data_IF_729130123332
#
_entry.id   IF_729130123332
#
_cell.length_a   1.000
_cell.length_b   1.000
_cell.length_c   1.000
_cell.angle_alpha   90.00
_cell.angle_beta   90.00
_cell.angle_gamma   90.00
#
_symmetry.space_group_name_H-M   'P 1'
#
loop_
_entity.id
_entity.type
_entity.pdbx_description
1 polymer ?
2 water ?
#
# COMPACT_ATOMS: atom_id res chain seq x y z
N UNK A 18 2.63 17.20 7.70
CA UNK A 18 3.47 16.61 6.68
C UNK A 18 2.65 15.82 5.69
N UNK A 19 2.44 14.56 5.96
CA UNK A 19 1.70 13.65 5.06
C UNK A 19 0.31 13.29 5.58
N UNK A 20 -0.69 13.38 4.72
CA UNK A 20 -2.06 13.17 5.13
C UNK A 20 -2.91 12.36 4.14
N UNK A 21 -4.04 11.91 4.60
CA UNK A 21 -5.02 11.20 3.77
C UNK A 21 -4.45 10.03 2.97
N UNK A 22 -3.74 9.11 3.61
CA UNK A 22 -3.03 8.08 2.84
C UNK A 22 -4.02 7.10 2.15
N UNK A 23 -3.72 6.78 0.88
CA UNK A 23 -4.49 5.80 0.04
C UNK A 23 -3.47 4.75 -0.45
N UNK A 24 -3.80 3.45 -0.35
CA UNK A 24 -2.97 2.43 -0.93
C UNK A 24 -3.80 1.62 -1.89
N UNK A 25 -3.28 1.51 -3.12
CA UNK A 25 -3.77 0.48 -4.05
C UNK A 25 -2.83 -0.71 -4.22
N UNK A 26 -3.35 -1.90 -3.94
CA UNK A 26 -2.58 -3.10 -3.99
C UNK A 26 -3.11 -3.82 -5.22
N UNK A 27 -2.22 -4.10 -6.16
CA UNK A 27 -2.47 -4.87 -7.40
C UNK A 27 -1.66 -6.18 -7.29
N UNK A 28 -2.39 -7.30 -7.29
CA UNK A 28 -1.81 -8.63 -7.15
C UNK A 28 -2.34 -9.59 -8.20
N UNK A 29 -1.45 -10.49 -8.66
CA UNK A 29 -1.87 -11.50 -9.65
C UNK A 29 -2.56 -12.72 -9.04
N UNK A 30 -2.44 -12.90 -7.72
CA UNK A 30 -3.18 -13.93 -6.99
C UNK A 30 -4.62 -13.51 -6.62
N UNK A 31 -5.43 -14.46 -6.18
CA UNK A 31 -6.77 -14.18 -5.76
C UNK A 31 -6.74 -13.86 -4.27
N UNK A 32 -7.51 -12.90 -3.80
CA UNK A 32 -7.47 -12.57 -2.37
C UNK A 32 -8.86 -12.91 -1.89
N UNK A 33 -9.03 -13.26 -0.64
CA UNK A 33 -10.40 -13.41 -0.14
C UNK A 33 -10.67 -12.33 0.86
N UNK A 34 -11.86 -12.34 1.43
CA UNK A 34 -12.13 -11.34 2.45
C UNK A 34 -11.21 -11.28 3.71
N UNK A 35 -10.77 -12.44 4.23
CA UNK A 35 -9.87 -12.50 5.41
C UNK A 35 -8.51 -11.82 5.11
N UNK A 36 -7.99 -12.18 3.93
CA UNK A 36 -6.73 -11.66 3.52
C UNK A 36 -6.81 -10.18 3.22
N UNK A 37 -7.90 -9.72 2.58
CA UNK A 37 -7.99 -8.26 2.48
C UNK A 37 -8.15 -7.60 3.82
N UNK A 38 -8.97 -8.15 4.70
CA UNK A 38 -9.09 -7.54 6.02
C UNK A 38 -7.72 -7.50 6.78
N UNK A 39 -6.94 -8.56 6.65
CA UNK A 39 -5.63 -8.59 7.29
C UNK A 39 -4.67 -7.60 6.68
N UNK A 40 -4.66 -7.50 5.34
CA UNK A 40 -3.88 -6.46 4.71
C UNK A 40 -4.29 -5.04 5.13
N UNK A 41 -5.59 -4.72 5.07
CA UNK A 41 -6.07 -3.38 5.53
C UNK A 41 -5.60 -3.07 6.99
N UNK A 42 -5.74 -4.06 7.85
CA UNK A 42 -5.22 -3.92 9.27
C UNK A 42 -3.77 -3.60 9.30
N UNK A 43 -2.95 -4.36 8.55
CA UNK A 43 -1.50 -4.11 8.52
C UNK A 43 -1.10 -2.79 7.96
N UNK A 44 -1.61 -2.43 6.75
CA UNK A 44 -1.42 -1.12 6.21
C UNK A 44 -1.77 0.01 7.19
N UNK A 45 -2.84 -0.16 7.95
CA UNK A 45 -3.34 0.91 8.86
C UNK A 45 -2.30 1.15 9.92
N UNK A 46 -1.76 0.09 10.51
CA UNK A 46 -0.70 0.20 11.49
C UNK A 46 0.53 0.85 10.92
N UNK A 47 1.01 0.33 9.80
CA UNK A 47 2.16 0.88 9.15
C UNK A 47 2.00 2.37 8.88
N UNK A 48 0.83 2.77 8.39
CA UNK A 48 0.57 4.18 8.17
C UNK A 48 0.55 4.99 9.48
N UNK A 49 -0.17 4.49 10.49
CA UNK A 49 -0.18 5.20 11.74
C UNK A 49 1.18 5.36 12.37
N UNK A 50 1.95 4.26 12.47
CA UNK A 50 3.26 4.33 13.09
C UNK A 50 4.33 5.04 12.26
N UNK A 51 4.35 4.84 10.93
CA UNK A 51 5.45 5.39 10.16
C UNK A 51 5.14 6.69 9.47
N UNK A 52 3.86 6.99 9.23
CA UNK A 52 3.59 8.08 8.31
C UNK A 52 3.25 9.33 9.08
N UNK A 53 2.72 9.14 10.29
CA UNK A 53 2.44 10.28 11.13
C UNK A 53 1.43 10.01 12.21
N UNK A 54 0.16 10.25 11.91
CA UNK A 54 -0.81 10.42 13.01
C UNK A 54 -1.63 9.20 13.50
N UNK A 55 -1.67 9.00 14.83
CA UNK A 55 -2.38 7.84 15.37
C UNK A 55 -3.82 7.80 14.83
N UNK A 56 -4.62 8.80 15.16
CA UNK A 56 -6.04 8.76 14.79
C UNK A 56 -6.28 8.78 13.25
N UNK A 57 -5.20 8.74 12.47
CA UNK A 57 -5.34 8.81 11.00
C UNK A 57 -6.31 7.81 10.41
N UNK A 58 -6.88 8.19 9.27
CA UNK A 58 -7.63 7.20 8.54
C UNK A 58 -7.07 6.86 7.17
N UNK A 59 -7.25 5.62 6.71
CA UNK A 59 -6.43 5.11 5.59
C UNK A 59 -7.33 4.41 4.62
N UNK A 60 -7.25 4.71 3.34
CA UNK A 60 -8.13 4.03 2.40
C UNK A 60 -7.35 2.96 1.65
N UNK A 61 -7.92 1.78 1.49
CA UNK A 61 -7.13 0.67 1.02
C UNK A 61 -7.94 -0.08 -0.04
N UNK A 62 -7.48 -0.05 -1.31
CA UNK A 62 -8.17 -0.70 -2.45
C UNK A 62 -7.38 -1.94 -2.90
N UNK A 63 -8.06 -3.04 -3.25
CA UNK A 63 -7.43 -4.32 -3.62
C UNK A 63 -7.88 -4.74 -5.00
N UNK A 64 -6.96 -4.67 -5.95
CA UNK A 64 -7.23 -5.24 -7.27
C UNK A 64 -6.53 -6.58 -7.38
N UNK A 65 -7.25 -7.67 -7.14
CA UNK A 65 -6.64 -9.03 -7.20
C UNK A 65 -6.81 -9.66 -8.58
N UNK A 66 -6.26 -10.85 -8.78
CA UNK A 66 -6.39 -11.52 -10.06
C UNK A 66 -5.94 -10.65 -11.24
N UNK A 67 -4.96 -9.77 -11.03
CA UNK A 67 -4.55 -8.87 -12.15
C UNK A 67 -3.24 -9.46 -12.64
N UNK A 68 -3.21 -9.98 -13.88
CA UNK A 68 -1.92 -10.55 -14.27
C UNK A 68 -0.75 -9.54 -14.24
N UNK A 69 0.43 -9.98 -13.77
CA UNK A 69 1.58 -9.12 -13.71
C UNK A 69 2.74 -9.91 -14.28
N UNK A 70 3.49 -9.27 -15.15
CA UNK A 70 4.70 -9.95 -15.61
C UNK A 70 5.95 -9.31 -15.03
N UNK A 71 6.97 -10.11 -14.71
CA UNK A 71 8.18 -9.49 -14.12
C UNK A 71 9.34 -10.47 -14.22
N UNK A 72 10.50 -9.99 -14.66
CA UNK A 72 11.66 -10.85 -14.93
C UNK A 72 11.29 -12.05 -15.81
N UNK A 73 10.45 -11.84 -16.81
CA UNK A 73 10.08 -12.98 -17.70
C UNK A 73 9.19 -14.04 -17.09
N UNK A 74 8.58 -13.75 -15.95
CA UNK A 74 7.78 -14.73 -15.32
C UNK A 74 6.41 -14.09 -14.98
N UNK A 75 5.33 -14.84 -15.12
CA UNK A 75 4.06 -14.47 -14.50
C UNK A 75 3.73 -15.17 -13.19
N UNK A 76 4.73 -15.71 -12.45
CA UNK A 76 4.43 -16.18 -11.10
C UNK A 76 3.94 -14.99 -10.28
N UNK A 77 3.26 -15.25 -9.14
CA UNK A 77 2.62 -14.23 -8.32
C UNK A 77 3.61 -13.08 -8.04
N UNK A 78 3.15 -11.87 -8.30
CA UNK A 78 3.92 -10.69 -8.01
C UNK A 78 2.91 -9.59 -7.54
N UNK A 79 3.43 -8.50 -6.98
CA UNK A 79 2.55 -7.47 -6.46
C UNK A 79 3.06 -6.10 -6.81
N UNK A 80 2.16 -5.11 -6.90
CA UNK A 80 2.59 -3.69 -7.03
C UNK A 80 1.70 -2.92 -6.09
N UNK A 81 2.31 -2.05 -5.26
CA UNK A 81 1.48 -1.20 -4.37
C UNK A 81 1.74 0.26 -4.62
N UNK A 82 0.68 1.07 -4.80
CA UNK A 82 0.86 2.49 -5.05
C UNK A 82 0.38 3.22 -3.77
N UNK A 83 1.26 4.00 -3.14
CA UNK A 83 0.90 4.68 -1.90
C UNK A 83 0.79 6.15 -2.27
N UNK A 84 -0.32 6.76 -1.88
CA UNK A 84 -0.57 8.16 -2.21
C UNK A 84 -0.96 8.92 -0.95
N UNK A 85 -0.68 10.21 -0.94
CA UNK A 85 -1.08 10.95 0.25
C UNK A 85 -0.94 12.44 -0.07
N UNK A 86 -1.61 13.29 0.69
CA UNK A 86 -1.47 14.73 0.58
C UNK A 86 -0.14 15.21 1.09
N UNK A 87 0.45 16.16 0.37
CA UNK A 87 1.67 16.84 0.83
C UNK A 87 2.91 16.32 0.18
N UNK A 88 3.94 16.09 1.00
CA UNK A 88 5.10 15.34 0.54
C UNK A 88 5.73 14.63 1.70
N UNK A 89 6.42 13.52 1.40
CA UNK A 89 6.98 12.58 2.39
C UNK A 89 8.26 13.10 3.06
N UNK A 90 8.35 12.98 4.38
CA UNK A 90 9.65 13.07 5.02
C UNK A 90 10.47 11.89 4.46
N UNK A 91 11.75 12.12 4.07
CA UNK A 91 12.40 11.14 3.21
C UNK A 91 12.72 9.84 3.90
N UNK A 92 12.68 9.82 5.24
CA UNK A 92 12.88 8.60 5.99
C UNK A 92 11.64 7.68 5.98
N UNK A 93 10.44 8.23 5.82
CA UNK A 93 9.22 7.41 6.07
C UNK A 93 8.92 6.30 5.04
N UNK A 94 9.01 6.62 3.74
CA UNK A 94 8.85 5.57 2.75
C UNK A 94 9.84 4.44 2.95
N UNK A 95 11.10 4.77 3.33
CA UNK A 95 12.13 3.76 3.59
C UNK A 95 11.69 2.82 4.66
N UNK A 96 10.97 3.34 5.67
CA UNK A 96 10.51 2.53 6.79
C UNK A 96 9.26 1.69 6.42
N UNK A 97 8.49 2.21 5.48
CA UNK A 97 7.20 1.61 5.18
C UNK A 97 7.37 0.39 4.27
N UNK A 98 8.22 0.49 3.27
CA UNK A 98 8.33 -0.55 2.26
C UNK A 98 8.54 -1.96 2.83
N UNK A 99 9.52 -2.11 3.75
CA UNK A 99 9.74 -3.46 4.22
C UNK A 99 8.51 -4.01 4.97
N UNK A 100 7.75 -3.14 5.64
CA UNK A 100 6.52 -3.59 6.33
C UNK A 100 5.41 -3.95 5.35
N UNK A 101 5.25 -3.12 4.30
CA UNK A 101 4.24 -3.38 3.30
C UNK A 101 4.53 -4.71 2.62
N UNK A 102 5.79 -4.87 2.18
CA UNK A 102 6.23 -6.07 1.51
C UNK A 102 6.08 -7.28 2.44
N UNK A 103 6.48 -7.19 3.73
CA UNK A 103 6.30 -8.31 4.67
C UNK A 103 4.83 -8.72 4.79
N UNK A 104 3.95 -7.73 4.93
CA UNK A 104 2.53 -8.01 5.01
C UNK A 104 2.02 -8.71 3.77
N UNK A 105 2.48 -8.30 2.57
CA UNK A 105 2.06 -8.99 1.29
C UNK A 105 2.59 -10.41 1.25
N UNK A 106 3.84 -10.54 1.66
CA UNK A 106 4.38 -11.93 1.67
C UNK A 106 3.60 -12.88 2.59
N UNK A 107 3.30 -12.40 3.78
CA UNK A 107 2.51 -13.20 4.72
C UNK A 107 1.11 -13.52 4.22
N UNK A 108 0.42 -12.53 3.67
CA UNK A 108 -0.97 -12.83 3.36
C UNK A 108 -1.05 -13.52 2.02
N UNK A 109 -0.08 -13.25 1.14
CA UNK A 109 -0.23 -13.74 -0.27
C UNK A 109 0.81 -14.71 -0.78
N UNK A 110 1.86 -14.94 -0.01
CA UNK A 110 2.91 -15.89 -0.42
C UNK A 110 3.83 -15.32 -1.51
N UNK A 111 3.70 -14.04 -1.82
CA UNK A 111 4.50 -13.40 -2.84
C UNK A 111 5.84 -13.03 -2.21
N UNK A 112 6.97 -13.48 -2.79
CA UNK A 112 8.31 -13.22 -2.18
C UNK A 112 8.63 -11.76 -2.37
N UNK A 113 9.39 -11.16 -1.46
CA UNK A 113 9.69 -9.76 -1.57
C UNK A 113 10.36 -9.40 -2.91
N UNK A 114 11.12 -10.32 -3.52
CA UNK A 114 11.77 -9.96 -4.79
C UNK A 114 10.80 -9.76 -5.96
N UNK A 115 9.53 -10.05 -5.74
CA UNK A 115 8.52 -9.73 -6.81
C UNK A 115 7.50 -8.75 -6.29
N UNK A 116 7.92 -7.85 -5.39
CA UNK A 116 6.96 -6.84 -4.86
C UNK A 116 7.52 -5.45 -5.17
N UNK A 117 6.76 -4.62 -5.88
CA UNK A 117 7.18 -3.21 -6.13
C UNK A 117 6.30 -2.29 -5.28
N UNK A 118 6.90 -1.32 -4.60
CA UNK A 118 6.09 -0.30 -3.88
C UNK A 118 6.53 1.10 -4.37
N UNK A 119 5.57 1.91 -4.86
CA UNK A 119 5.86 3.28 -5.29
C UNK A 119 5.06 4.30 -4.48
N UNK A 120 5.66 5.45 -4.12
CA UNK A 120 4.98 6.43 -3.31
C UNK A 120 4.82 7.74 -4.13
N UNK A 121 3.60 8.24 -4.13
CA UNK A 121 3.33 9.52 -4.78
C UNK A 121 2.62 10.46 -3.80
N UNK A 122 2.66 11.73 -4.09
CA UNK A 122 1.86 12.65 -3.28
C UNK A 122 1.40 13.83 -4.12
N UNK A 123 0.46 14.59 -3.60
CA UNK A 123 -0.09 15.70 -4.36
C UNK A 123 -0.45 16.80 -3.36
N UNK A 124 -0.61 18.03 -3.85
CA UNK A 124 -1.13 19.11 -3.00
C UNK A 124 -2.64 19.19 -3.18
N UNK A 125 -3.14 18.48 -4.18
CA UNK A 125 -4.56 18.50 -4.49
C UNK A 125 -5.22 17.14 -4.31
N UNK A 126 -6.06 17.04 -3.29
CA UNK A 126 -6.75 15.79 -3.04
C UNK A 126 -7.89 16.15 -2.09
N UNK A 127 -9.00 15.40 -2.14
CA UNK A 127 -10.29 15.82 -1.62
C UNK A 127 -11.08 14.68 -1.00
N UNK A 128 -11.91 15.00 0.00
CA UNK A 128 -12.56 14.00 0.80
C UNK A 128 -13.74 14.70 1.37
N UNK A 129 -14.81 13.93 1.47
CA UNK A 129 -16.04 14.43 1.97
C UNK A 129 -16.38 15.65 1.15
N UNK A 130 -15.97 15.59 -0.13
CA UNK A 130 -16.38 16.54 -1.18
C UNK A 130 -15.68 17.91 -1.14
N UNK A 131 -14.52 17.98 -0.51
CA UNK A 131 -13.82 19.22 -0.19
C UNK A 131 -12.35 18.89 -0.16
N UNK A 132 -11.53 19.68 -0.86
CA UNK A 132 -10.08 19.42 -0.90
C UNK A 132 -9.37 19.76 0.41
N UNK A 133 -8.28 19.04 0.69
CA UNK A 133 -7.55 19.11 1.96
C UNK A 133 -6.90 20.48 1.99
#
# INVERSE_FOLDING_TARGET
>A
MGSSHHHHHHSSGLVPRGSHMPFLQTIVSVSLDDQKRANLSAAYGMICREELGKPEDFVMTAFSDKTPISFQGSTAPAAYVRVESWGEYAPSKPKMMTPRIAAAITKECGIPAERIYVFYYSTKHCGWNGTNF
#
